data_IF_456848484316
#
_entry.id   IF_456848484316
#
_cell.length_a   1.000
_cell.length_b   1.000
_cell.length_c   1.000
_cell.angle_alpha   90.00
_cell.angle_beta   90.00
_cell.angle_gamma   90.00
#
_symmetry.space_group_name_H-M   'P 1'
#
loop_
_entity.id
_entity.type
_entity.pdbx_description
1 polymer ?
#
# COMPACT_ATOMS: atom_id res chain seq x y z
N UNK A 1 -10.20 -10.51 -14.52
CA UNK A 1 -10.17 -9.46 -15.06
C UNK A 1 -8.67 -8.60 -15.37
N UNK A 2 -7.46 -8.96 -14.89
CA UNK A 2 -6.06 -8.91 -14.82
C UNK A 2 -5.76 -9.05 -16.59
N UNK A 3 -6.19 -10.19 -17.32
CA UNK A 3 -5.88 -10.30 -18.82
C UNK A 3 -7.34 -9.42 -19.66
N UNK A 4 -7.70 -8.16 -19.43
CA UNK A 4 -8.44 -7.14 -20.25
C UNK A 4 -7.56 -6.22 -19.92
N UNK A 5 -6.32 -5.92 -19.09
CA UNK A 5 -5.95 -4.54 -18.99
C UNK A 5 -4.73 -4.88 -20.01
N UNK A 6 -4.08 -3.76 -20.41
CA UNK A 6 -2.96 -3.37 -21.43
C UNK A 6 -1.72 -4.18 -20.84
N UNK A 7 -0.99 -5.04 -21.66
CA UNK A 7 0.16 -5.18 -21.12
C UNK A 7 1.15 -4.47 -21.06
N UNK A 8 1.69 -3.81 -19.90
CA UNK A 8 2.67 -2.91 -19.88
C UNK A 8 3.44 -2.53 -18.63
N UNK A 9 4.38 -1.63 -18.06
CA UNK A 9 5.07 -1.51 -16.71
C UNK A 9 3.76 0.07 -16.80
N UNK A 10 3.64 0.45 -15.60
CA UNK A 10 2.79 1.54 -14.55
C UNK A 10 3.75 2.00 -13.24
N UNK A 11 4.18 3.10 -13.73
CA UNK A 11 4.79 3.85 -11.99
C UNK A 11 4.31 4.76 -11.99
N UNK A 12 4.23 4.67 -10.38
CA UNK A 12 3.50 6.17 -9.64
C UNK A 12 4.08 6.12 -8.48
N UNK A 13 4.47 7.50 -7.90
CA UNK A 13 5.28 8.09 -6.03
C UNK A 13 4.13 8.40 -6.01
N UNK A 14 4.39 8.55 -4.06
CA UNK A 14 3.98 8.99 -3.28
C UNK A 14 5.40 9.46 -1.94
N UNK A 15 4.53 10.16 -1.34
CA UNK A 15 5.43 10.69 0.07
C UNK A 15 4.72 10.65 1.20
N UNK A 16 4.62 10.18 2.52
CA UNK A 16 4.35 10.79 3.49
C UNK A 16 5.23 11.73 3.99
N UNK A 17 4.53 12.83 4.75
CA UNK A 17 5.16 13.89 4.91
C UNK A 17 6.73 14.00 6.13
N UNK A 18 6.27 12.95 6.87
CA UNK A 18 7.15 12.52 7.99
C UNK A 18 6.47 11.09 8.50
N UNK A 19 7.92 10.45 9.55
CA UNK A 19 7.95 9.58 10.20
C UNK A 19 7.19 9.90 11.60
N UNK A 20 7.58 11.03 12.19
CA UNK A 20 6.53 11.28 13.28
C UNK A 20 8.03 11.68 14.26
N UNK A 21 9.09 10.98 13.93
CA UNK A 21 9.92 10.80 15.33
C UNK A 21 11.33 12.06 14.76
N UNK A 22 11.78 11.49 12.93
CA UNK A 22 12.10 12.72 12.11
C UNK A 22 11.69 13.69 10.94
N UNK A 23 11.80 14.92 11.82
CA UNK A 23 10.17 15.79 10.93
C UNK A 23 11.05 16.28 9.46
N UNK A 24 10.32 16.39 8.72
CA UNK A 24 10.59 17.05 7.12
C UNK A 24 11.43 16.09 6.88
N UNK A 25 11.83 14.88 7.01
CA UNK A 25 12.45 13.73 6.43
C UNK A 25 10.85 12.81 5.50
N UNK A 26 10.59 12.95 4.02
CA UNK A 26 9.40 12.18 3.69
C UNK A 26 9.78 10.99 3.87
N UNK A 27 9.04 9.98 3.98
CA UNK A 27 8.53 8.85 3.87
C UNK A 27 8.05 7.87 2.52
N UNK A 28 8.97 7.94 1.17
CA UNK A 28 8.37 7.34 0.05
C UNK A 28 8.07 6.34 -0.07
N UNK A 29 7.04 6.63 -1.09
CA UNK A 29 6.04 5.03 -1.49
C UNK A 29 6.13 5.25 -3.14
N UNK A 30 6.76 4.44 -3.82
CA UNK A 30 7.37 3.87 -5.44
C UNK A 30 6.80 2.60 -5.29
N UNK A 31 5.93 2.78 -6.89
CA UNK A 31 5.38 1.67 -7.06
C UNK A 31 5.37 1.59 -9.07
N UNK A 32 6.06 0.21 -8.99
CA UNK A 32 5.89 -0.34 -10.43
C UNK A 32 4.82 -1.23 -10.37
N UNK A 33 3.85 -1.47 -11.45
CA UNK A 33 3.10 -2.48 -11.97
C UNK A 33 3.78 -3.11 -13.34
N UNK A 34 4.22 -4.32 -12.89
CA UNK A 34 4.07 -5.16 -14.53
C UNK A 34 2.75 -5.76 -14.41
N UNK A 35 2.07 -5.67 -15.68
CA UNK A 35 1.23 -6.43 -16.30
C UNK A 35 1.99 -7.28 -17.75
N UNK A 36 1.27 -8.60 -17.48
CA UNK A 36 1.70 -9.25 -18.79
C UNK A 36 0.22 -10.98 -18.44
N UNK A 37 -0.30 -10.67 -19.80
CA UNK A 37 -1.33 -11.44 -20.12
C UNK A 37 -2.65 -11.51 -19.20
N UNK A 38 -2.20 -12.66 -18.28
CA UNK A 38 -3.39 -12.73 -17.11
C UNK A 38 -2.45 -12.10 -15.87
N UNK A 39 -1.26 -12.18 -15.78
CA UNK A 39 -0.38 -11.94 -14.21
C UNK A 39 -0.15 -10.59 -13.95
N UNK A 40 -0.35 -9.65 -13.03
CA UNK A 40 -0.04 -8.63 -12.13
C UNK A 40 0.69 -8.82 -11.63
N UNK A 41 2.47 -8.05 -11.64
CA UNK A 41 3.32 -8.07 -10.18
C UNK A 41 3.34 -6.40 -9.89
N UNK A 42 2.84 -6.28 -8.71
CA UNK A 42 3.03 -5.07 -7.43
C UNK A 42 4.70 -5.08 -7.16
N UNK A 43 5.17 -4.17 -7.80
CA UNK A 43 6.25 -3.91 -6.82
C UNK A 43 6.75 -2.80 -6.19
N UNK A 44 6.93 -2.90 -4.99
CA UNK A 44 6.94 -1.91 -4.18
C UNK A 44 8.72 -1.61 -2.86
N UNK A 45 9.78 -2.49 -4.05
CA UNK A 45 10.88 -2.28 -3.43
C UNK A 45 11.43 -0.93 -3.66
N UNK A 46 11.31 -0.18 -3.96
CA UNK A 46 11.47 1.56 -4.31
C UNK A 46 10.69 2.29 -2.60
N UNK A 47 9.94 1.68 -2.10
CA UNK A 47 9.77 2.53 -1.11
C UNK A 47 10.81 2.81 0.37
N UNK A 48 10.72 3.29 0.97
CA UNK A 48 11.38 3.83 2.16
C UNK A 48 12.11 2.75 3.01
N UNK A 49 13.45 2.95 3.08
CA UNK A 49 13.35 1.61 4.48
C UNK A 49 12.55 1.62 5.61
N UNK A 50 12.78 0.98 6.20
CA UNK A 50 12.14 0.79 7.87
C UNK A 50 12.83 1.21 8.53
N UNK A 51 11.96 2.46 9.27
CA UNK A 51 12.33 3.54 10.14
C UNK A 51 12.50 3.39 11.63
N UNK A 52 12.99 4.30 12.21
CA UNK A 52 12.52 3.99 14.06
C UNK A 52 11.86 4.29 14.55
N UNK A 53 10.49 5.01 13.63
CA UNK A 53 9.58 5.44 13.90
C UNK A 53 8.21 4.21 14.14
N UNK A 54 7.29 4.13 14.80
CA UNK A 54 6.31 3.01 14.85
C UNK A 54 5.19 2.94 13.49
N UNK A 55 5.85 3.39 12.76
CA UNK A 55 4.86 3.62 11.27
C UNK A 55 5.53 2.18 10.43
N UNK A 56 6.28 1.76 10.60
CA UNK A 56 6.56 0.31 9.80
C UNK A 56 5.17 -0.61 9.96
N UNK A 57 5.59 -1.54 9.12
CA UNK A 57 5.01 -2.66 9.09
C UNK A 57 5.41 -3.65 8.60
N UNK A 58 4.72 -4.74 8.47
CA UNK A 58 5.20 -6.02 7.67
C UNK A 58 3.60 -6.73 7.38
N UNK A 59 3.56 -6.56 6.32
CA UNK A 59 1.90 -6.83 5.82
C UNK A 59 2.28 -6.57 4.21
N UNK A 60 1.05 -7.68 3.10
CA UNK A 60 0.87 -6.85 2.12
C UNK A 60 -0.58 -6.57 1.82
N UNK A 61 -1.06 -5.98 2.77
CA UNK A 61 -2.62 -5.61 2.80
C UNK A 61 -3.09 -4.53 1.59
N UNK A 62 -1.96 -3.40 1.66
CA UNK A 62 -1.83 -2.25 0.82
C UNK A 62 -1.90 -2.88 -0.61
N UNK A 63 -0.72 -3.74 -1.20
CA UNK A 63 -1.03 -4.81 -2.34
C UNK A 63 -2.28 -5.44 -2.63
N UNK A 64 -2.73 -6.50 -1.71
CA UNK A 64 -3.94 -7.07 -1.61
C UNK A 64 -5.43 -6.13 -1.61
N UNK A 65 -5.59 -5.36 -1.39
CA UNK A 65 -7.04 -4.30 -1.38
C UNK A 65 -6.97 -3.84 -2.56
N UNK A 66 -5.73 -2.98 -2.88
CA UNK A 66 -5.83 -2.28 -4.28
C UNK A 66 -6.12 -2.92 -5.36
N UNK A 67 -5.70 -4.39 -5.34
CA UNK A 67 -5.93 -5.87 -6.64
C UNK A 67 -7.02 -5.77 -6.30
N UNK A 68 -8.05 -6.20 -5.09
CA UNK A 68 -9.03 -6.43 -5.33
C UNK A 68 -9.90 -5.68 -5.88
N UNK A 69 -9.87 -4.21 -5.12
CA UNK A 69 -10.97 -3.14 -5.42
C UNK A 69 -10.42 -2.98 -7.11
N UNK A 70 -9.38 -3.21 -7.62
CA UNK A 70 -9.49 -2.68 -8.88
C UNK A 70 -9.89 -4.07 -10.14
N UNK A 71 -9.92 -5.03 -9.40
CA UNK A 71 -9.84 -6.06 -10.48
C UNK A 71 -10.46 -7.12 -9.90
N UNK A 72 -11.73 -7.09 -8.83
CA UNK A 72 -12.75 -7.51 -8.69
C UNK A 72 -13.24 -7.73 -6.90
N UNK A 73 -13.61 -6.19 -7.14
CA UNK A 73 -14.22 -5.68 -5.97
C UNK A 73 -15.26 -6.23 -5.18
N UNK A 74 -15.79 -7.07 -5.82
CA UNK A 74 -17.22 -7.80 -5.31
C UNK A 74 -17.21 -9.17 -5.15
N UNK A 75 -15.97 -10.04 -5.46
CA UNK A 75 -15.38 -11.21 -5.74
C UNK A 75 -15.52 -11.75 -4.21
N UNK A 76 -15.79 -12.87 -3.74
CA UNK A 76 -15.20 -13.27 -2.28
C UNK A 76 -14.30 -13.28 -2.31
N UNK A 77 -13.19 -13.00 -1.27
CA UNK A 77 -12.14 -12.61 -0.49
C UNK A 77 -11.51 -13.96 -0.10
N UNK A 78 -10.49 -14.77 -0.86
CA UNK A 78 -9.75 -15.96 -0.82
C UNK A 78 -8.45 -15.80 -1.74
N UNK A 79 -7.52 -16.64 -1.36
CA UNK A 79 -6.05 -16.92 -1.83
C UNK A 79 -6.22 -17.25 -3.34
N UNK A 80 -7.69 -17.59 -3.80
CA UNK A 80 -7.46 -17.83 -4.95
C UNK A 80 -7.99 -16.08 -5.83
N UNK A 81 -8.49 -15.64 -4.86
CA UNK A 81 -8.55 -14.06 -5.79
C UNK A 81 -6.98 -13.31 -6.19
N UNK A 82 -6.25 -14.29 -5.66
CA UNK A 82 -4.81 -13.33 -5.36
C UNK A 82 -3.93 -14.05 -6.25
N UNK A 83 -4.23 -15.18 -7.04
CA UNK A 83 -3.33 -16.29 -7.59
C UNK A 83 -2.87 -15.50 -8.50
N UNK A 84 -3.29 -14.47 -9.71
CA UNK A 84 -2.76 -13.88 -10.74
C UNK A 84 -1.63 -12.25 -9.83
N UNK A 85 -1.32 -12.14 -9.10
CA UNK A 85 -0.89 -11.52 -7.71
C UNK A 85 0.46 -11.80 -7.15
N UNK A 86 1.19 -11.54 -8.02
CA UNK A 86 2.47 -11.37 -7.43
C UNK A 86 3.16 -10.00 -6.77
N UNK A 87 3.84 -10.07 -5.40
CA UNK A 87 3.55 -8.82 -4.67
C UNK A 87 5.15 -8.95 -4.05
N UNK A 88 5.95 -7.63 -4.52
CA UNK A 88 7.12 -7.86 -3.71
C UNK A 88 7.70 -6.17 -3.33
N UNK A 89 8.00 -7.13 -1.70
CA UNK A 89 8.14 -6.16 -0.57
C UNK A 89 9.96 -6.82 -0.35
N UNK A 90 10.75 -6.32 -0.23
CA UNK A 90 12.36 -7.26 0.35
C UNK A 90 12.10 -6.30 1.74
N UNK A 91 13.16 -7.60 2.21
CA UNK A 91 13.05 -7.22 4.08
C UNK A 91 14.13 -5.86 4.18
N UNK A 92 13.58 -5.24 5.78
CA UNK A 92 14.22 -3.69 5.80
C UNK A 92 13.54 -2.89 4.82
N UNK A 93 12.10 -3.09 4.37
CA UNK A 93 11.27 -2.04 3.61
C UNK A 93 10.46 -1.70 4.72
N UNK A 94 10.23 -0.59 4.66
CA UNK A 94 8.68 -0.03 5.22
C UNK A 94 8.06 -0.73 5.72
N UNK A 95 7.11 -1.58 4.60
CA UNK A 95 5.82 -2.78 4.81
C UNK A 95 6.65 -3.96 5.12
N UNK A 96 7.93 -4.15 5.18
CA UNK A 96 8.30 -5.59 5.37
C UNK A 96 9.23 -5.64 6.73
N UNK A 97 9.26 -4.42 7.64
CA UNK A 97 10.51 -4.35 8.77
C UNK A 97 11.02 -5.47 9.34
N UNK A 98 11.92 -5.42 9.38
CA UNK A 98 12.61 -6.35 10.18
C UNK A 98 12.80 -6.16 11.96
N UNK A 99 12.33 -7.56 12.46
CA UNK A 99 12.43 -7.09 14.08
C UNK A 99 13.96 -6.69 14.50
N UNK A 100 14.06 -5.99 15.61
CA UNK A 100 13.10 -5.29 16.44
C UNK A 100 12.80 -3.88 16.04
N UNK A 101 11.89 -3.40 14.85
CA UNK A 101 11.89 -2.10 14.43
C UNK A 101 10.11 -2.21 14.71
N UNK A 102 9.33 -0.78 15.28
CA UNK A 102 8.52 -0.64 15.89
C UNK A 102 7.25 -0.94 15.07
N UNK A 103 6.57 -1.07 15.35
CA UNK A 103 4.93 -1.48 14.22
C UNK A 103 3.64 -1.27 14.70
N UNK A 104 3.21 -0.72 15.88
CA UNK A 104 2.45 -0.17 16.78
C UNK A 104 1.29 0.80 15.79
N UNK A 105 1.91 1.44 14.96
CA UNK A 105 1.68 2.39 14.01
C UNK A 105 1.27 1.91 12.42
N UNK A 106 1.91 0.51 12.42
CA UNK A 106 1.49 -0.39 11.02
C UNK A 106 0.72 0.01 9.77
N UNK A 107 -0.52 0.43 10.50
CA UNK A 107 -1.59 0.80 9.31
C UNK A 107 -1.63 1.77 8.99
N UNK A 108 -0.94 3.09 9.40
CA UNK A 108 -0.80 3.99 8.86
C UNK A 108 -0.52 4.39 6.96
N UNK A 109 0.54 3.75 6.79
CA UNK A 109 1.09 3.58 5.31
C UNK A 109 0.14 2.81 4.60
N UNK A 110 -0.62 2.31 5.06
CA UNK A 110 -1.18 1.26 3.89
C UNK A 110 -2.30 2.21 2.85
N UNK A 111 -3.26 3.12 3.49
CA UNK A 111 -3.88 3.98 2.53
C UNK A 111 -3.24 4.55 1.22
N UNK A 112 -2.19 5.26 1.53
CA UNK A 112 -1.30 6.25 0.59
C UNK A 112 -0.56 4.65 -0.38
N UNK A 113 -0.19 3.56 0.16
CA UNK A 113 0.23 2.56 -0.66
C UNK A 113 -0.87 2.16 -1.80
N UNK A 114 -2.23 1.99 -1.04
CA UNK A 114 -3.43 1.87 -2.06
C UNK A 114 -3.32 2.86 -3.12
N UNK A 115 -3.25 3.85 -2.68
CA UNK A 115 -3.71 5.50 -3.46
C UNK A 115 -2.58 5.45 -4.73
N UNK A 116 -1.38 4.70 -4.23
CA UNK A 116 -0.22 5.23 -5.33
C UNK A 116 -0.59 4.04 -5.98
N UNK A 117 -1.12 2.77 -5.87
CA UNK A 117 -1.19 2.18 -6.83
C UNK A 117 -2.44 2.15 -7.74
N UNK A 118 -3.35 2.63 -7.54
CA UNK A 118 -4.62 3.48 -7.90
C UNK A 118 -3.86 4.19 -8.82
N UNK A 119 -3.32 5.00 -8.92
CA UNK A 119 -2.95 5.95 -9.31
C UNK A 119 -1.67 5.88 -10.96
N UNK A 120 -0.64 4.23 -10.47
CA UNK A 120 0.13 3.78 -11.33
C UNK A 120 -1.24 3.21 -12.47
N UNK A 121 -2.24 2.59 -12.07
CA UNK A 121 -3.42 1.82 -13.12
C UNK A 121 -4.25 2.65 -13.35
N UNK A 122 -4.15 4.30 -13.82
CA UNK A 122 -5.41 5.22 -13.84
C UNK A 122 -5.06 5.13 -15.37
N UNK A 123 -3.60 5.20 -15.88
CA UNK A 123 -4.04 5.46 -17.30
C UNK A 123 -4.37 3.73 -17.96
N UNK A 124 -4.24 2.62 -17.67
CA UNK A 124 -4.77 1.49 -18.35
C UNK A 124 -6.06 1.12 -17.56
N UNK A 125 -6.91 2.05 -16.60
CA UNK A 125 -8.25 1.74 -16.39
C UNK A 125 -8.69 3.50 -16.08
N UNK A 126 -8.79 4.27 -17.16
CA UNK A 126 -8.82 5.83 -17.05
C UNK A 126 -10.69 5.51 -16.59
N UNK A 127 -11.38 4.58 -17.21
CA UNK A 127 -12.93 4.70 -17.20
C UNK A 127 -13.40 3.85 -15.15
N UNK A 128 -12.78 3.73 -14.59
CA UNK A 128 -12.68 2.62 -13.60
C UNK A 128 -11.81 3.12 -12.41
N UNK A 129 -10.92 3.81 -12.50
CA UNK A 129 -10.15 3.92 -11.05
C UNK A 129 -10.62 5.72 -10.73
N UNK A 130 -10.71 5.71 -9.57
CA UNK A 130 -11.46 7.03 -8.42
C UNK A 130 -10.01 7.88 -8.72
N UNK A 131 -9.95 9.07 -8.21
CA UNK A 131 -9.13 10.11 -7.69
C UNK A 131 -8.45 9.09 -6.25
N UNK A 132 -7.65 10.00 -5.82
CA UNK A 132 -6.59 9.30 -4.61
C UNK A 132 -7.56 9.26 -3.22
N UNK A 133 -7.74 8.43 -2.53
CA UNK A 133 -9.01 8.79 -1.40
C UNK A 133 -7.99 9.60 -0.36
N UNK A 134 -8.49 9.90 1.06
CA UNK A 134 -7.92 10.87 1.99
C UNK A 134 -6.25 10.56 2.62
N UNK A 135 -5.66 9.14 2.14
CA UNK A 135 -4.43 8.83 2.80
C UNK A 135 -4.50 8.38 4.02
N UNK A 136 -5.76 8.48 4.97
CA UNK A 136 -5.63 7.68 6.11
C UNK A 136 -6.62 6.71 6.44
N UNK A 137 -6.48 6.29 7.33
CA UNK A 137 -6.97 4.83 7.78
C UNK A 137 -7.52 4.78 8.90
N UNK A 138 -8.73 5.89 9.31
CA UNK A 138 -8.93 6.47 10.74
C UNK A 138 -7.98 7.48 11.45
N UNK A 139 -8.50 8.40 12.10
CA UNK A 139 -7.43 9.20 13.06
C UNK A 139 -7.50 8.78 14.30
N UNK A 140 -6.83 8.02 15.01
CA UNK A 140 -6.89 7.31 16.13
C UNK A 140 -6.70 9.02 17.23
N UNK A 141 -7.69 8.54 17.52
CA UNK A 141 -8.11 9.55 18.94
C UNK A 141 -8.10 8.62 20.15
N UNK A 142 -7.23 8.37 20.81
CA UNK A 142 -7.22 7.82 22.46
C UNK A 142 -7.14 8.54 23.24
N UNK A 143 -8.28 8.37 24.10
CA UNK A 143 -8.50 8.93 25.35
C UNK A 143 -7.97 7.81 26.93
N UNK A 144 -7.03 8.38 27.58
CA UNK A 144 -6.20 7.97 28.43
C UNK A 144 -7.04 8.96 30.11
N UNK A 145 -7.01 7.81 30.86
CA UNK A 145 -7.71 8.41 32.44
C UNK A 145 -8.52 7.33 32.93
N UNK A 146 -8.41 7.70 34.09
CA UNK A 146 -9.42 6.81 35.56
C UNK A 146 -10.79 7.41 35.23
N UNK A 147 -11.83 6.38 34.85
CA UNK A 147 -13.31 6.47 34.77
C UNK A 147 -13.67 6.70 36.36
N UNK A 148 -14.27 8.36 36.01
CA UNK A 148 -14.63 9.22 37.22
C UNK A 148 -15.52 8.69 38.43
N UNK A 149 -16.03 7.24 38.04
CA UNK A 149 -17.04 6.62 39.32
C UNK A 149 -16.30 7.12 40.88
#
# INVERSE_FOLDING_TARGET
MVAQLPDGVYEAEASIDDDGLIRGEEVPIRVKIAIKGSDMTIDLSGCSAERKAAINSRTYAGARVAYKALTGPLDPVNEGSFRALKVIIPEGNIMMARFPAPMSGWSAIVPTVVDTIVMALAKAMPDRVPAGHHGLLGGTVVFFGLDPK
#
